data_IF_318942666865
#
_entry.id   IF_318942666865
#
_cell.length_a   1.000
_cell.length_b   1.000
_cell.length_c   1.000
_cell.angle_alpha   90.00
_cell.angle_beta   90.00
_cell.angle_gamma   90.00
#
_symmetry.space_group_name_H-M   'P 1'
#
loop_
_entity.id
_entity.type
_entity.pdbx_description
1 polymer ?
#
# COMPACT_ATOMS: atom_id res chain seq x y z
N UNK A 1 31.18 30.59 -7.49
CA UNK A 1 32.18 29.57 -6.70
C UNK A 1 31.35 28.40 -6.28
N UNK A 2 31.93 27.73 -6.46
CA UNK A 2 31.75 26.14 -7.08
C UNK A 2 32.23 25.55 -5.31
N UNK A 3 30.72 24.48 -5.39
CA UNK A 3 31.66 23.92 -3.75
C UNK A 3 30.45 22.48 -4.09
N UNK A 4 31.54 21.32 -3.47
CA UNK A 4 31.36 20.36 -4.44
C UNK A 4 29.82 19.43 -4.73
N UNK A 5 29.39 18.95 -5.49
CA UNK A 5 28.37 17.93 -5.82
C UNK A 5 29.41 17.21 -5.14
N UNK A 6 29.14 15.85 -4.73
CA UNK A 6 29.78 14.84 -4.10
C UNK A 6 29.20 13.56 -5.93
N UNK A 7 30.43 13.43 -6.29
CA UNK A 7 30.03 12.19 -7.30
C UNK A 7 29.26 10.98 -7.13
N UNK A 8 28.00 10.96 -7.95
CA UNK A 8 27.28 9.09 -7.56
C UNK A 8 28.69 8.85 -7.87
N UNK A 9 28.69 7.47 -7.26
CA UNK A 9 29.38 6.41 -7.08
C UNK A 9 28.63 5.33 -8.15
N UNK A 10 29.06 5.10 -9.41
CA UNK A 10 28.10 4.58 -10.45
C UNK A 10 29.03 3.40 -10.68
N UNK A 11 28.44 2.11 -10.11
CA UNK A 11 28.73 1.03 -10.73
C UNK A 11 28.38 -0.05 -11.56
N UNK A 12 29.31 -0.11 -12.23
CA UNK A 12 28.78 -0.99 -13.42
C UNK A 12 29.08 -2.56 -13.40
N UNK A 13 27.79 -3.01 -13.69
CA UNK A 13 27.56 -4.52 -13.52
C UNK A 13 28.74 -5.33 -15.02
N UNK A 14 29.22 -5.84 -14.93
CA UNK A 14 30.25 -6.63 -15.73
C UNK A 14 29.61 -7.12 -16.63
N UNK A 15 29.47 -6.27 -18.01
CA UNK A 15 28.35 -7.10 -19.25
C UNK A 15 27.27 -6.58 -19.77
N UNK A 16 26.80 -5.68 -19.23
CA UNK A 16 25.33 -5.44 -19.45
C UNK A 16 25.42 -3.69 -19.90
N UNK A 17 25.20 -3.58 -21.27
CA UNK A 17 25.07 -2.26 -22.32
C UNK A 17 24.93 -0.84 -21.30
N UNK A 18 25.29 0.02 -21.35
CA UNK A 18 24.87 1.56 -20.58
C UNK A 18 23.43 1.78 -19.89
N UNK A 19 22.85 1.43 -19.89
CA UNK A 19 21.09 1.39 -19.10
C UNK A 19 20.80 1.12 -18.34
N UNK A 20 21.68 -0.03 -17.79
CA UNK A 20 21.51 -0.36 -16.61
C UNK A 20 22.36 -0.72 -15.56
N UNK A 21 23.06 0.69 -14.80
CA UNK A 21 23.39 0.89 -13.89
C UNK A 21 22.68 0.95 -12.89
N UNK A 22 22.48 0.40 -11.94
CA UNK A 22 21.85 0.92 -10.37
C UNK A 22 22.66 1.55 -9.34
N UNK A 23 22.57 2.59 -9.22
CA UNK A 23 22.91 3.32 -8.01
C UNK A 23 22.17 3.64 -6.80
N UNK A 24 23.15 3.63 -5.89
CA UNK A 24 22.58 3.84 -4.54
C UNK A 24 21.54 4.88 -4.26
N UNK A 25 20.86 4.47 -3.20
CA UNK A 25 19.39 5.34 -3.29
C UNK A 25 19.71 5.92 -1.80
N UNK A 26 19.20 6.79 -1.32
CA UNK A 26 19.64 7.20 -0.07
C UNK A 26 17.83 7.49 0.62
N UNK A 27 17.91 7.51 1.67
CA UNK A 27 16.81 7.66 2.83
C UNK A 27 16.33 8.77 2.80
N UNK A 28 14.83 9.00 2.58
CA UNK A 28 14.45 10.36 2.98
C UNK A 28 12.94 10.45 3.80
N UNK A 29 13.70 10.84 5.36
CA UNK A 29 12.65 10.54 6.72
C UNK A 29 11.31 10.95 6.44
N UNK A 30 10.43 11.66 5.51
CA UNK A 30 9.06 11.57 5.32
C UNK A 30 8.63 10.48 4.57
N UNK A 31 9.27 9.65 3.93
CA UNK A 31 8.55 8.92 3.15
C UNK A 31 9.40 7.20 3.73
N UNK A 32 8.51 6.54 4.28
CA UNK A 32 8.89 4.91 5.17
C UNK A 32 9.23 4.50 3.67
N UNK A 33 8.77 4.38 2.76
CA UNK A 33 9.38 3.60 1.57
C UNK A 33 10.56 3.90 1.19
N UNK A 34 11.68 4.76 1.40
CA UNK A 34 12.24 5.23 0.68
C UNK A 34 13.41 4.46 1.63
N UNK A 35 13.54 4.45 2.91
CA UNK A 35 14.72 3.16 3.77
C UNK A 35 14.38 2.00 2.88
N UNK A 36 13.25 1.41 2.77
CA UNK A 36 12.84 0.00 1.96
C UNK A 36 13.83 0.03 0.67
N UNK A 37 13.18 1.03 0.27
CA UNK A 37 13.74 1.01 -1.46
C UNK A 37 15.80 1.16 -0.95
N UNK A 38 16.03 2.05 -0.10
CA UNK A 38 17.45 2.29 -0.13
C UNK A 38 17.88 0.87 0.55
N UNK A 39 17.64 -0.01 1.48
CA UNK A 39 18.17 -1.04 1.98
C UNK A 39 17.97 -2.15 0.91
N UNK A 40 16.83 -2.28 0.12
CA UNK A 40 16.87 -3.47 -0.98
C UNK A 40 17.56 -2.59 -1.88
N UNK A 41 18.41 -1.64 -2.52
CA UNK A 41 19.13 -1.43 -3.21
C UNK A 41 20.29 -1.20 -2.98
N UNK A 42 20.54 -1.43 -1.27
CA UNK A 42 22.07 -1.91 -1.17
C UNK A 42 21.97 -3.33 -0.84
N UNK A 43 21.33 -4.01 -0.68
CA UNK A 43 21.39 -5.48 -0.26
C UNK A 43 21.79 -6.22 -1.83
N UNK A 44 21.19 -5.39 -3.39
CA UNK A 44 22.05 -5.71 -4.68
C UNK A 44 23.14 -5.52 -4.83
N UNK A 45 23.25 -4.23 -4.30
CA UNK A 45 24.72 -3.84 -4.47
C UNK A 45 25.89 -4.05 -3.43
N UNK A 46 25.72 -5.11 -2.35
CA UNK A 46 26.44 -5.12 -1.19
C UNK A 46 27.65 -5.35 -1.82
N UNK A 47 27.87 -6.27 -2.50
CA UNK A 47 29.57 -6.91 -3.08
C UNK A 47 30.06 -5.60 -3.75
N UNK A 48 29.58 -4.73 -4.85
CA UNK A 48 30.44 -3.85 -5.16
C UNK A 48 30.27 -2.77 -4.38
N UNK A 49 29.57 -2.19 -3.03
CA UNK A 49 30.12 -1.43 -1.89
C UNK A 49 31.07 -2.11 -1.20
N UNK A 50 31.26 -3.49 -1.06
CA UNK A 50 32.44 -4.08 -0.17
C UNK A 50 33.60 -3.88 -1.01
N UNK A 51 33.50 -4.24 -2.40
CA UNK A 51 35.13 -4.04 -3.05
C UNK A 51 36.03 -2.28 -3.27
N UNK A 52 34.35 -0.91 -2.61
CA UNK A 52 34.82 -0.08 -3.30
C UNK A 52 35.28 0.07 -1.65
N UNK A 53 34.64 -0.14 -0.35
CA UNK A 53 35.36 0.14 0.47
C UNK A 53 36.63 -0.22 1.42
N UNK A 54 36.78 -1.79 0.90
CA UNK A 54 38.22 -2.19 0.82
C UNK A 54 39.40 -1.31 0.23
N UNK A 55 38.98 -0.26 -0.73
CA UNK A 55 40.09 0.50 -1.59
C UNK A 55 40.22 1.99 -0.80
N UNK A 56 38.98 2.21 0.28
CA UNK A 56 39.21 3.12 1.16
C UNK A 56 39.23 3.26 2.91
N UNK A 57 40.14 2.54 3.21
CA UNK A 57 40.51 2.87 4.87
C UNK A 57 40.07 3.63 5.57
N UNK A 58 39.62 4.95 5.30
CA UNK A 58 39.01 5.78 5.90
C UNK A 58 37.67 6.05 6.09
N UNK A 59 36.69 5.08 4.57
CA UNK A 59 35.33 5.03 4.74
C UNK A 59 34.51 4.42 5.67
N UNK A 60 33.66 4.15 6.20
CA UNK A 60 32.90 3.52 7.17
C UNK A 60 33.66 1.83 6.88
N UNK A 61 33.65 0.73 7.84
CA UNK A 61 33.38 -0.73 7.78
C UNK A 61 32.49 -0.80 6.78
N UNK A 62 31.93 -1.98 6.29
CA UNK A 62 31.19 -2.71 5.55
C UNK A 62 30.17 -3.60 6.70
N UNK A 63 29.03 -3.41 6.23
CA UNK A 63 27.92 -4.81 7.06
C UNK A 63 28.82 -6.04 6.97
N UNK A 64 28.41 -6.33 8.26
CA UNK A 64 28.82 -7.78 8.61
C UNK A 64 28.02 -9.05 7.79
N UNK A 65 28.37 -10.62 7.70
CA UNK A 65 27.45 -11.35 7.16
C UNK A 65 26.20 -11.20 7.73
N UNK A 66 26.04 -11.21 8.82
CA UNK A 66 25.05 -11.46 9.90
C UNK A 66 24.23 -10.37 9.76
N UNK A 67 24.62 -8.81 9.79
CA UNK A 67 23.84 -8.10 9.66
C UNK A 67 23.83 -7.91 8.22
N UNK A 68 23.76 -8.18 6.88
CA UNK A 68 23.32 -8.28 5.52
C UNK A 68 22.03 -9.51 5.56
N UNK A 69 22.23 -10.32 6.37
CA UNK A 69 21.23 -11.54 6.15
C UNK A 69 20.18 -11.08 7.44
N UNK A 70 20.33 -10.00 8.38
CA UNK A 70 19.47 -9.70 9.19
C UNK A 70 18.22 -8.63 8.29
N UNK A 71 19.44 -7.50 7.90
CA UNK A 71 18.51 -6.83 6.53
C UNK A 71 17.52 -7.43 5.14
N UNK A 72 18.13 -8.67 4.76
CA UNK A 72 17.41 -9.46 4.21
C UNK A 72 16.00 -9.84 4.44
N UNK A 73 15.90 -10.66 5.81
CA UNK A 73 15.02 -11.06 6.37
C UNK A 73 13.98 -9.84 6.60
N UNK A 74 14.70 -8.39 7.22
CA UNK A 74 13.61 -7.38 7.21
C UNK A 74 13.12 -6.99 6.52
N UNK A 75 13.56 -6.81 5.31
CA UNK A 75 13.46 -6.93 3.54
C UNK A 75 12.19 -7.69 3.28
N UNK A 76 12.00 -8.92 3.88
CA UNK A 76 11.55 -10.13 2.70
C UNK A 76 10.06 -9.70 3.78
N UNK A 77 9.97 -9.49 5.30
CA UNK A 77 8.90 -8.74 6.26
C UNK A 77 7.92 -7.53 5.43
N UNK A 78 8.80 -6.61 5.13
CA UNK A 78 8.34 -5.50 4.45
C UNK A 78 7.82 -5.78 3.46
N UNK A 79 8.22 -6.19 2.78
CA UNK A 79 7.84 -6.21 1.01
C UNK A 79 6.41 -6.17 0.44
N UNK A 80 5.61 -7.07 1.47
CA UNK A 80 4.03 -7.38 1.09
C UNK A 80 3.60 -5.70 1.44
N UNK A 81 4.20 -4.99 2.63
CA UNK A 81 3.63 -3.83 2.61
C UNK A 81 3.82 -2.50 1.03
N UNK A 82 5.14 -2.56 1.01
CA UNK A 82 5.49 -2.14 0.23
C UNK A 82 4.44 -2.48 -1.43
N UNK A 83 3.68 -3.50 -1.70
CA UNK A 83 2.93 -4.07 -2.45
C UNK A 83 1.42 -3.07 -2.29
N UNK A 84 0.93 -3.56 -1.52
CA UNK A 84 0.01 -2.82 -1.03
C UNK A 84 0.00 -1.46 -1.07
N UNK A 85 1.00 -0.60 -0.48
CA UNK A 85 1.52 0.42 -0.80
C UNK A 85 1.35 1.21 -2.27
N UNK A 86 2.27 0.38 -2.74
CA UNK A 86 1.96 0.94 -4.36
C UNK A 86 0.61 0.79 -5.05
N UNK A 87 -0.38 -0.40 -4.87
CA UNK A 87 -1.56 -0.36 -5.03
C UNK A 87 -2.98 0.10 -4.43
N UNK A 88 -2.35 1.26 -3.11
CA UNK A 88 -3.22 2.29 -2.68
C UNK A 88 -2.72 3.22 -3.18
N UNK A 89 -1.65 3.07 -3.31
CA UNK A 89 -1.19 4.88 -4.06
C UNK A 89 -1.57 5.35 -5.63
N UNK A 90 -2.74 4.43 -6.11
CA UNK A 90 -3.31 4.80 -7.54
C UNK A 90 -3.92 5.82 -7.06
N UNK A 91 -4.18 6.65 -8.03
CA UNK A 91 -5.39 7.56 -8.27
C UNK A 91 -5.70 7.28 -9.22
N UNK A 92 -5.73 6.51 -10.33
CA UNK A 92 -6.75 6.19 -11.26
C UNK A 92 -7.94 5.08 -11.08
N UNK A 93 -8.24 4.36 -10.07
CA UNK A 93 -9.21 3.87 -9.40
C UNK A 93 -9.97 3.77 -8.43
N UNK A 94 -10.84 3.35 -7.59
CA UNK A 94 -11.51 2.88 -6.40
C UNK A 94 -10.87 2.16 -5.55
N UNK A 95 -10.00 2.78 -4.62
CA UNK A 95 -8.78 2.05 -4.05
C UNK A 95 -9.58 1.70 -2.18
N UNK A 96 -11.28 2.52 -1.81
CA UNK A 96 -11.51 1.80 -0.63
C UNK A 96 -12.38 0.38 -0.73
N UNK A 97 -12.69 -0.23 -1.91
CA UNK A 97 -13.21 -1.56 -2.01
C UNK A 97 -11.99 -2.26 -1.93
N UNK A 98 -10.51 -2.00 -2.30
CA UNK A 98 -9.79 -3.19 -1.94
C UNK A 98 -8.75 -2.98 -0.69
N UNK A 99 -9.32 -2.33 0.17
CA UNK A 99 -8.41 -2.19 1.60
C UNK A 99 -8.52 -3.42 2.45
N UNK A 100 -10.02 -4.07 2.36
CA UNK A 100 -10.67 -5.56 3.51
C UNK A 100 -9.62 -6.54 2.40
N UNK A 101 -9.52 -6.64 1.28
CA UNK A 101 -8.63 -7.72 0.26
C UNK A 101 -7.35 -7.58 0.86
N UNK A 102 -6.88 -6.49 0.28
CA UNK A 102 -5.22 -6.46 0.63
C UNK A 102 -5.00 -6.61 2.19
N UNK A 103 -5.72 -5.73 3.01
CA UNK A 103 -5.29 -6.23 4.17
C UNK A 103 -5.05 -7.78 4.65
N UNK A 104 -6.07 -8.60 4.21
CA UNK A 104 -6.55 -10.22 4.71
C UNK A 104 -5.05 -10.54 3.94
N UNK A 105 -4.56 -10.42 2.55
CA UNK A 105 -3.48 -10.71 1.72
C UNK A 105 -2.14 -10.58 2.18
N UNK A 106 -2.04 -9.18 2.83
CA UNK A 106 -0.53 -8.92 3.59
C UNK A 106 -0.64 -9.81 5.11
N UNK A 107 -1.66 -9.80 5.94
CA UNK A 107 -1.78 -10.98 7.03
C UNK A 107 -1.31 -12.25 6.44
N UNK A 108 -2.11 -12.79 5.71
CA UNK A 108 -1.48 -14.12 5.26
C UNK A 108 -0.10 -14.26 4.95
N UNK A 109 0.20 -13.07 3.93
CA UNK A 109 1.94 -13.18 3.46
C UNK A 109 3.03 -13.49 4.48
N UNK A 110 2.17 -12.23 5.42
CA UNK A 110 3.30 -12.38 6.73
C UNK A 110 3.42 -13.18 7.94
N UNK A 111 1.93 -13.83 8.08
CA UNK A 111 1.85 -15.08 8.76
C UNK A 111 2.50 -16.51 8.16
N UNK A 112 2.94 -16.39 6.78
CA UNK A 112 3.91 -17.74 5.96
C UNK A 112 4.86 -17.59 6.18
N UNK A 113 5.28 -16.02 6.24
CA UNK A 113 7.12 -16.08 6.42
C UNK A 113 7.92 -16.52 7.66
N UNK A 114 8.61 -17.34 7.56
CA UNK A 114 9.28 -17.80 8.82
C UNK A 114 10.69 -17.38 9.45
N UNK A 115 10.49 -16.26 9.76
CA UNK A 115 11.97 -15.55 9.96
C UNK A 115 12.96 -16.47 10.79
N UNK A 116 14.03 -16.54 10.62
CA UNK A 116 15.28 -17.63 11.55
C UNK A 116 15.91 -16.68 12.49
N UNK A 117 16.06 -15.61 12.15
CA UNK A 117 16.85 -14.40 13.30
C UNK A 117 16.31 -13.79 14.18
N UNK A 118 16.53 -13.45 15.15
CA UNK A 118 15.99 -13.11 16.27
C UNK A 118 15.35 -11.15 15.85
N UNK A 119 15.89 -11.07 14.92
CA UNK A 119 15.13 -9.45 14.77
C UNK A 119 14.36 -9.53 13.92
N UNK A 120 14.08 -10.28 12.89
CA UNK A 120 13.57 -10.85 11.94
C UNK A 120 11.65 -11.48 12.64
N UNK A 121 12.11 -12.28 13.99
CA UNK A 121 11.07 -12.87 14.24
C UNK A 121 10.41 -11.79 15.34
N UNK A 122 11.15 -10.78 15.94
CA UNK A 122 10.74 -9.93 17.05
C UNK A 122 10.03 -8.71 15.88
N UNK A 123 10.21 -8.49 14.78
CA UNK A 123 9.50 -7.85 13.47
C UNK A 123 8.42 -8.15 13.32
N UNK A 124 8.32 -9.52 12.63
CA UNK A 124 7.18 -10.15 12.66
C UNK A 124 6.33 -10.08 14.31
N UNK A 125 6.81 -10.63 14.83
CA UNK A 125 5.61 -10.19 16.19
C UNK A 125 4.99 -8.67 15.95
N UNK A 126 5.69 -7.63 15.99
CA UNK A 126 5.36 -6.47 16.48
C UNK A 126 4.55 -5.62 15.39
N UNK A 127 4.64 -6.39 13.67
CA UNK A 127 4.02 -6.45 12.57
C UNK A 127 2.84 -7.07 12.76
N UNK A 128 2.56 -8.15 12.78
CA UNK A 128 1.06 -8.77 13.73
C UNK A 128 0.32 -8.12 14.85
N UNK A 129 1.28 -8.13 15.55
CA UNK A 129 0.48 -6.70 16.90
C UNK A 129 -0.18 -5.27 16.66
N UNK A 130 0.06 -4.96 15.67
CA UNK A 130 0.30 -3.02 14.97
C UNK A 130 -0.92 -3.65 13.86
N UNK A 131 -1.19 -4.73 12.99
CA UNK A 131 -2.14 -5.08 12.18
C UNK A 131 -3.33 -5.28 12.78
N UNK A 132 -2.81 -5.97 13.48
CA UNK A 132 -4.22 -6.39 14.41
C UNK A 132 -4.71 -5.18 15.43
N UNK A 133 -3.61 -4.53 16.18
CA UNK A 133 -4.38 -2.98 16.78
C UNK A 133 -4.68 -2.24 15.73
N UNK A 134 -4.67 -1.92 14.65
CA UNK A 134 -4.85 -0.86 13.69
C UNK A 134 -6.21 -1.58 12.93
N UNK A 135 -6.17 -2.57 12.48
CA UNK A 135 -7.24 -2.96 11.63
C UNK A 135 -7.98 -4.08 11.61
N UNK A 136 -7.87 -4.57 13.11
CA UNK A 136 -8.79 -5.75 13.80
C UNK A 136 -9.87 -5.38 13.52
N UNK A 137 -10.99 -4.33 13.31
CA UNK A 137 -11.96 -3.88 13.61
C UNK A 137 -12.27 -2.98 11.79
N UNK A 138 -11.73 -3.75 11.19
CA UNK A 138 -11.75 -3.09 10.09
C UNK A 138 -12.93 -3.06 9.27
N UNK A 139 -13.69 -4.48 9.51
CA UNK A 139 -14.93 -5.08 8.61
C UNK A 139 -16.29 -4.04 9.68
N UNK A 140 -15.77 -3.75 11.05
CA UNK A 140 -17.29 -2.95 11.72
C UNK A 140 -17.05 -1.36 11.45
N UNK A 141 -16.33 -0.37 10.68
CA UNK A 141 -16.55 0.50 10.12
C UNK A 141 -17.07 0.56 8.86
N UNK A 142 -18.38 1.74 8.76
CA UNK A 142 -19.13 1.97 7.85
C UNK A 142 -18.58 1.70 6.07
N UNK A 143 -17.64 2.72 5.61
CA UNK A 143 -17.49 3.15 4.54
C UNK A 143 -16.47 1.49 4.09
N UNK A 144 -15.67 1.45 4.51
CA UNK A 144 -14.67 -0.01 3.96
C UNK A 144 -15.52 -1.14 3.39
N UNK A 145 -16.12 -1.57 4.57
CA UNK A 145 -17.02 -3.12 4.23
C UNK A 145 -18.30 -2.94 3.23
N UNK A 146 -18.93 -1.64 3.40
CA UNK A 146 -19.57 -1.32 2.50
C UNK A 146 -19.23 -1.24 0.48
N UNK A 147 -18.57 -0.23 0.68
CA UNK A 147 -17.59 -0.49 -0.27
C UNK A 147 -17.04 -1.83 -1.24
N UNK A 148 -16.53 -2.82 0.32
CA UNK A 148 -16.07 -3.87 -0.61
C UNK A 148 -17.24 -5.17 -1.07
N UNK A 149 -18.43 -4.87 -0.37
CA UNK A 149 -19.45 -5.42 -0.35
C UNK A 149 -19.81 -5.26 -1.70
N UNK A 150 -20.02 -3.73 -2.22
CA UNK A 150 -20.24 -3.22 -3.95
C UNK A 150 -19.51 -3.38 -4.83
N UNK A 151 -17.93 -4.00 -4.56
CA UNK A 151 -17.65 -4.49 -5.52
C UNK A 151 -17.62 -5.95 -5.67
N UNK A 152 -18.30 -5.94 -6.95
CA UNK A 152 -18.44 -7.50 -7.91
C UNK A 152 -17.67 -8.40 -7.57
N UNK A 153 -16.19 -7.59 -7.24
CA UNK A 153 -15.15 -8.87 -7.43
C UNK A 153 -14.55 -9.32 -5.94
N UNK A 154 -15.17 -8.67 -4.90
CA UNK A 154 -15.27 -9.35 -3.65
C UNK A 154 -15.95 -9.53 -3.04
N UNK A 155 -17.50 -9.04 -3.00
CA UNK A 155 -18.57 -8.98 -2.38
C UNK A 155 -18.58 -9.07 -0.59
N UNK A 156 -18.63 -10.81 -0.40
CA UNK A 156 -18.64 -11.22 1.46
C UNK A 156 -17.19 -11.68 1.44
N UNK A 157 -16.69 -11.87 0.58
CA UNK A 157 -15.39 -13.18 0.70
C UNK A 157 -14.31 -12.76 1.39
N UNK A 158 -14.03 -11.58 1.61
CA UNK A 158 -12.75 -10.79 2.76
C UNK A 158 -13.40 -10.61 3.99
N UNK A 159 -14.77 -11.01 4.50
CA UNK A 159 -14.81 -11.04 6.01
C UNK A 159 -14.67 -12.18 6.63
N UNK A 160 -13.71 -11.58 8.02
CA UNK A 160 -13.70 -12.72 8.89
C UNK A 160 -14.72 -13.47 9.94
N UNK A 161 -15.31 -11.81 10.32
CA UNK A 161 -16.69 -12.06 11.18
C UNK A 161 -18.03 -11.65 10.49
N UNK A 162 -18.63 -13.08 10.85
CA UNK A 162 -20.08 -13.26 9.93
C UNK A 162 -21.28 -12.48 10.10
N UNK A 163 -20.76 -11.63 11.77
CA UNK A 163 -21.71 -10.45 12.27
C UNK A 163 -21.70 -9.17 11.73
N UNK A 164 -20.22 -9.00 11.33
CA UNK A 164 -19.66 -7.48 10.50
C UNK A 164 -20.36 -7.73 9.40
N UNK A 165 -20.02 -9.02 8.56
CA UNK A 165 -20.37 -9.01 7.26
C UNK A 165 -22.39 -9.14 7.04
N UNK A 166 -23.12 -9.37 8.02
CA UNK A 166 -24.10 -9.38 7.99
C UNK A 166 -24.88 -8.15 7.97
N UNK A 167 -24.12 -7.07 8.98
CA UNK A 167 -24.39 -5.68 9.20
C UNK A 167 -23.92 -4.87 8.28
N UNK A 168 -22.60 -4.89 7.34
CA UNK A 168 -22.82 -4.34 6.17
C UNK A 168 -23.45 -4.72 4.96
N UNK A 169 -24.13 -5.73 4.78
CA UNK A 169 -24.95 -6.17 3.90
C UNK A 169 -26.58 -5.41 4.58
N UNK A 170 -26.84 -5.57 5.96
CA UNK A 170 -28.08 -4.86 6.15
C UNK A 170 -28.08 -2.79 5.85
N UNK A 171 -26.88 -2.53 5.72
CA UNK A 171 -26.54 -0.99 5.89
C UNK A 171 -26.53 -1.01 4.46
N UNK A 172 -25.79 -1.71 3.38
CA UNK A 172 -26.18 -1.67 2.25
C UNK A 172 -27.98 -1.41 1.52
N UNK A 173 -28.55 -2.38 1.93
CA UNK A 173 -29.72 -3.04 1.67
C UNK A 173 -30.61 -1.44 1.97
N UNK A 174 -30.35 -0.68 3.27
CA UNK A 174 -30.58 0.37 3.85
C UNK A 174 -30.62 1.40 2.95
N UNK A 175 -29.26 1.48 2.93
CA UNK A 175 -29.25 2.66 1.27
C UNK A 175 -29.81 2.60 0.27
N UNK A 176 -29.85 1.75 -0.48
CA UNK A 176 -30.86 1.39 -1.95
C UNK A 176 -32.10 1.22 -1.79
N UNK A 177 -32.48 1.43 -0.29
CA UNK A 177 -34.34 1.59 -0.20
C UNK A 177 -34.05 3.20 -0.39
N UNK A 178 -33.60 3.81 0.66
CA UNK A 178 -33.30 5.30 0.74
C UNK A 178 -33.23 5.68 -0.33
N UNK A 179 -32.50 5.43 -1.55
CA UNK A 179 -32.00 6.06 -2.99
C UNK A 179 -33.45 5.61 -3.66
N UNK A 180 -34.14 4.65 -3.53
CA UNK A 180 -34.85 4.59 -4.35
C UNK A 180 -36.19 5.46 -4.08
N UNK A 181 -36.79 6.07 -2.80
CA UNK A 181 -37.55 7.30 -2.09
C UNK A 181 -37.41 8.80 -2.62
N UNK A 182 -36.15 8.64 -2.50
CA UNK A 182 -35.40 9.95 -3.15
C UNK A 182 -35.98 10.55 -4.78
N UNK A 183 -35.85 9.38 -5.49
CA UNK A 183 -36.04 9.32 -7.35
C UNK A 183 -37.45 9.35 -7.13
N UNK A 184 -38.89 8.94 -6.30
CA UNK A 184 -40.09 8.95 -6.26
C UNK A 184 -40.60 10.11 -6.41
N UNK A 185 -40.00 11.55 -5.79
CA UNK A 185 -40.43 12.75 -5.05
C UNK A 185 -40.04 13.75 -6.04
N UNK A 186 -39.17 13.31 -7.06
CA UNK A 186 -38.73 14.15 -8.05
C UNK A 186 -39.17 14.29 -9.45
N UNK A 187 -39.94 13.45 -9.59
CA UNK A 187 -40.70 12.84 -11.11
C UNK A 187 -42.12 13.57 -11.26
N UNK A 188 -42.69 14.25 -10.54
CA UNK A 188 -43.86 14.81 -10.15
C UNK A 188 -44.02 16.48 -10.53
N UNK A 189 -43.39 16.95 -11.43
CA UNK A 189 -43.92 18.53 -11.69
C UNK A 189 -42.98 19.14 -13.00
N UNK A 190 -44.03 18.24 -14.26
CA UNK A 190 -43.71 18.80 -14.54
C UNK A 190 -45.20 17.99 -16.15
N UNK A 191 -46.30 19.17 -15.98
CA UNK A 191 -47.58 18.98 -16.86
C UNK A 191 -48.23 20.55 -16.96
N UNK A 192 -47.91 20.92 -18.20
CA UNK A 192 -48.77 21.69 -18.92
C UNK A 192 -48.84 23.48 -18.21
N UNK A 193 -48.18 23.76 -19.71
CA UNK A 193 -48.73 25.69 -19.23
C UNK A 193 -49.49 25.64 -20.54
N UNK A 194 -50.51 25.85 -20.76
CA UNK A 194 -51.57 25.82 -22.01
C UNK A 194 -51.40 27.30 -22.27
N UNK A 195 -50.68 27.43 -23.77
CA UNK A 195 -50.76 29.03 -24.25
C UNK A 195 -51.95 29.44 -24.45
N UNK A 196 -52.79 30.37 -23.62
CA UNK A 196 -53.63 30.88 -23.83
C UNK A 196 -53.75 32.68 -24.04
N UNK A 197 -53.09 33.06 -25.12
CA UNK A 197 -53.51 34.49 -25.13
C UNK A 197 -54.50 35.20 -26.25
N UNK A 198 -55.09 35.73 -25.04
CA UNK A 198 -56.03 36.88 -25.51
C UNK A 198 -55.63 38.18 -25.62
N UNK A 199 -56.49 38.56 -26.57
CA UNK A 199 -56.31 40.26 -27.47
C UNK A 199 -56.60 41.05 -26.33
N UNK A 200 -55.91 42.33 -26.51
CA UNK A 200 -56.37 43.93 -26.25
C UNK A 200 -55.27 44.37 -26.12
N UNK A 201 -54.69 45.23 -26.57
CA UNK A 201 -55.46 46.58 -27.60
C UNK A 201 -53.80 46.73 -28.21
#
# INVERSE_FOLDING_TARGET
EKTMVGSPIILLLEGKKEGNVHKLILDVKTRWNSTFYMIDRFLVLSKFVSDVLLKKPLDPEMLTARELQQLRETIKLLRPFEKVTLEISGEKYVVISKIMPLLNCVTIEIESIQPNLDIGIELKRNIIAELKKRFGKIEFLYMIPIATILDPRFKNLHFRDPVACQKAIAEVKKLAKNSVQDTSSTECSSMDEEQKTDNFD
#
